data_IF_881165319072
#
_entry.id   IF_881165319072
#
_cell.length_a   1.000
_cell.length_b   1.000
_cell.length_c   1.000
_cell.angle_alpha   90.00
_cell.angle_beta   90.00
_cell.angle_gamma   90.00
#
_symmetry.space_group_name_H-M   'P 1'
#
loop_
_entity.id
_entity.type
_entity.pdbx_description
1 polymer ?
#
# COMPACT_ATOMS: atom_id res chain seq x y z
N UNK A 1 14.84 13.91 -26.08
CA UNK A 1 14.81 12.79 -26.25
C UNK A 1 14.64 12.00 -24.55
N UNK A 2 13.19 11.43 -24.37
CA UNK A 2 12.99 11.37 -22.96
C UNK A 2 12.31 9.98 -22.76
N UNK A 3 13.36 9.37 -22.56
CA UNK A 3 13.20 7.65 -22.36
C UNK A 3 11.98 7.51 -20.76
N UNK A 4 10.68 6.92 -21.72
CA UNK A 4 9.71 6.36 -20.80
C UNK A 4 10.46 5.29 -19.89
N UNK A 5 10.85 4.90 -18.74
CA UNK A 5 11.21 3.53 -17.95
C UNK A 5 9.84 3.63 -17.71
N UNK A 6 9.66 1.94 -18.52
CA UNK A 6 8.37 0.92 -18.59
C UNK A 6 9.20 0.23 -17.00
N UNK A 7 7.99 0.02 -16.23
CA UNK A 7 8.17 -1.33 -15.14
C UNK A 7 8.02 -2.91 -16.11
N UNK A 8 8.41 -4.04 -15.73
CA UNK A 8 7.77 -5.15 -16.18
C UNK A 8 7.18 -5.71 -14.61
N UNK A 9 6.18 -6.34 -14.58
CA UNK A 9 5.94 -6.73 -13.58
C UNK A 9 4.90 -8.25 -13.11
N UNK A 10 4.65 -9.07 -12.55
CA UNK A 10 4.09 -10.08 -12.74
C UNK A 10 3.65 -10.33 -11.48
N UNK A 11 2.59 -10.86 -11.38
CA UNK A 11 1.64 -11.53 -9.99
C UNK A 11 0.46 -12.13 -10.02
N UNK A 12 0.26 -12.68 -8.68
CA UNK A 12 -0.42 -13.72 -8.75
C UNK A 12 -1.67 -12.74 -7.70
N UNK A 13 -3.01 -13.00 -8.31
CA UNK A 13 -4.11 -12.68 -6.94
C UNK A 13 -4.29 -14.45 -6.13
N UNK A 14 -4.00 -14.61 -5.23
CA UNK A 14 -5.52 -15.74 -4.23
C UNK A 14 -6.37 -15.16 -3.60
N UNK A 15 -7.18 -16.07 -3.66
CA UNK A 15 -8.75 -15.61 -3.59
C UNK A 15 -9.08 -16.74 -2.72
N UNK A 16 -8.86 -16.56 -1.01
CA UNK A 16 -9.47 -17.02 -0.21
C UNK A 16 -10.48 -16.65 0.78
N UNK A 17 -11.66 -17.61 0.81
CA UNK A 17 -12.69 -17.20 2.12
C UNK A 17 -13.57 -16.37 1.41
N UNK A 18 -14.79 -16.93 0.66
CA UNK A 18 -16.32 -15.93 -0.06
C UNK A 18 -17.02 -16.04 1.00
N UNK A 19 -17.11 -15.47 2.59
CA UNK A 19 -18.59 -15.34 3.06
C UNK A 19 -18.84 -14.00 2.56
N UNK A 20 -20.78 -14.25 2.47
CA UNK A 20 -21.46 -13.39 2.14
C UNK A 20 -20.94 -12.14 2.03
N UNK A 21 -19.96 -11.59 3.13
CA UNK A 21 -19.93 -10.27 3.83
C UNK A 21 -18.30 -9.71 3.98
N UNK A 22 -17.66 -10.67 3.69
CA UNK A 22 -16.24 -10.50 4.07
C UNK A 22 -15.59 -10.96 2.76
N UNK A 23 -14.33 -10.51 2.54
CA UNK A 23 -13.65 -10.86 1.28
C UNK A 23 -12.30 -10.81 1.62
N UNK A 24 -11.29 -12.16 1.68
CA UNK A 24 -9.85 -11.95 2.04
C UNK A 24 -9.43 -12.72 0.20
N UNK A 25 -8.19 -11.81 0.58
CA UNK A 25 -7.20 -11.79 -0.60
C UNK A 25 -5.91 -11.90 -0.49
N UNK A 26 -4.92 -12.80 -1.12
CA UNK A 26 -3.22 -12.38 -1.09
C UNK A 26 -2.66 -11.92 -1.78
N UNK A 27 -2.30 -10.60 -2.12
CA UNK A 27 -1.45 -10.59 -3.70
C UNK A 27 -0.22 -10.63 -3.32
N UNK A 28 0.56 -11.12 -4.40
CA UNK A 28 1.85 -11.60 -4.44
C UNK A 28 2.37 -10.80 -5.37
N UNK A 29 3.24 -9.90 -5.63
CA UNK A 29 4.09 -9.32 -6.86
C UNK A 29 4.95 -8.74 -6.81
N UNK A 30 5.84 -9.15 -8.01
CA UNK A 30 7.35 -8.68 -8.06
C UNK A 30 6.96 -8.00 -9.37
N UNK A 31 7.90 -6.56 -9.04
CA UNK A 31 8.32 -5.74 -10.16
C UNK A 31 9.96 -5.43 -10.29
N UNK A 32 10.36 -5.49 -11.54
CA UNK A 32 11.62 -4.71 -11.31
C UNK A 32 11.68 -3.80 -12.72
N UNK A 33 12.75 -2.88 -12.71
CA UNK A 33 13.57 -2.20 -13.95
C UNK A 33 13.84 -2.84 -14.61
N UNK A 34 13.99 -2.09 -15.54
CA UNK A 34 14.64 -2.51 -17.29
C UNK A 34 15.62 -2.96 -17.17
N UNK A 35 16.72 -3.25 -16.37
CA UNK A 35 17.98 -3.59 -16.03
C UNK A 35 18.04 -4.88 -15.11
N UNK A 36 16.70 -4.90 -14.86
CA UNK A 36 16.43 -6.08 -13.51
C UNK A 36 17.74 -6.04 -12.11
N UNK A 37 18.29 -4.67 -12.12
CA UNK A 37 19.19 -5.06 -11.16
C UNK A 37 18.43 -4.44 -10.34
N UNK A 38 17.30 -3.82 -9.72
CA UNK A 38 16.30 -3.55 -8.92
C UNK A 38 14.99 -4.39 -9.11
N UNK A 39 14.92 -5.23 -8.13
CA UNK A 39 13.18 -6.48 -8.19
C UNK A 39 12.51 -5.95 -6.55
N UNK A 40 11.47 -5.07 -6.27
CA UNK A 40 10.62 -4.74 -5.78
C UNK A 40 9.77 -5.85 -5.02
N UNK A 41 9.23 -6.72 -4.53
CA UNK A 41 8.49 -7.92 -4.15
C UNK A 41 7.61 -7.33 -3.48
N UNK A 42 6.15 -7.97 -3.37
CA UNK A 42 5.43 -8.05 -1.92
C UNK A 42 4.71 -9.98 -2.11
N UNK A 43 5.99 -10.48 -1.07
CA UNK A 43 5.49 -11.79 -0.72
C UNK A 43 3.96 -12.43 -0.09
N UNK A 44 3.46 -11.42 0.34
CA UNK A 44 2.09 -11.52 0.90
C UNK A 44 1.43 -10.05 1.61
N UNK A 45 1.01 -10.07 0.48
CA UNK A 45 -0.16 -8.56 1.18
C UNK A 45 -1.77 -8.95 1.19
N UNK A 46 -1.83 -9.55 2.36
CA UNK A 46 -3.16 -9.74 2.97
C UNK A 46 -4.35 -8.74 2.78
N UNK A 47 -5.19 -8.49 2.09
CA UNK A 47 -6.75 -7.71 2.00
C UNK A 47 -7.76 -8.22 2.56
N UNK A 48 -8.10 -7.76 3.13
CA UNK A 48 -9.20 -8.17 3.71
C UNK A 48 -10.53 -7.28 3.41
N UNK A 49 -10.93 -7.32 2.64
CA UNK A 49 -12.35 -6.40 2.55
C UNK A 49 -13.62 -6.83 2.64
N UNK A 50 -14.37 -5.72 3.89
CA UNK A 50 -15.75 -5.75 4.20
C UNK A 50 -16.79 -4.68 3.39
N UNK A 51 -18.06 -5.30 2.97
CA UNK A 51 -18.93 -4.06 2.49
C UNK A 51 -19.90 -4.14 3.76
N UNK A 52 -19.70 -2.52 3.98
CA UNK A 52 -20.96 -2.23 5.17
C UNK A 52 -22.27 -2.35 4.88
N UNK A 53 -23.23 -2.20 5.65
CA UNK A 53 -24.68 -2.12 5.04
C UNK A 53 -25.16 -0.58 4.92
N UNK A 54 -24.35 0.16 4.83
CA UNK A 54 -24.40 1.18 4.23
C UNK A 54 -23.76 1.79 3.07
N UNK A 55 -22.99 0.77 2.59
CA UNK A 55 -22.50 0.33 1.22
C UNK A 55 -21.10 1.55 1.12
N UNK A 56 -20.42 1.49 2.23
CA UNK A 56 -18.97 1.64 2.66
C UNK A 56 -18.48 0.54 2.35
N UNK A 57 -17.15 0.39 1.46
CA UNK A 57 -16.24 -0.58 1.43
C UNK A 57 -14.78 -0.77 2.00
N UNK A 58 -14.87 -1.22 3.17
CA UNK A 58 -14.04 -0.85 4.15
C UNK A 58 -12.69 -2.19 3.73
N UNK A 59 -11.45 -1.57 3.25
CA UNK A 59 -10.00 -2.19 3.08
C UNK A 59 -9.71 -2.25 4.66
N UNK A 60 -8.82 -3.75 4.83
CA UNK A 60 -7.14 -3.48 5.61
C UNK A 60 -6.09 -4.29 4.79
N UNK A 61 -5.10 -4.15 5.46
CA UNK A 61 -3.98 -4.64 4.46
C UNK A 61 -2.54 -5.29 5.41
N UNK A 62 -2.15 -6.12 5.49
CA UNK A 62 -1.28 -6.24 6.39
C UNK A 62 -0.32 -7.38 5.61
N UNK A 63 1.35 -7.05 5.15
CA UNK A 63 2.08 -8.07 5.00
C UNK A 63 3.65 -7.28 4.73
N UNK A 64 4.50 -8.06 4.12
CA UNK A 64 5.71 -8.02 4.02
C UNK A 64 6.65 -7.41 2.25
N UNK A 65 6.66 -6.19 2.22
CA UNK A 65 7.24 -5.69 0.64
C UNK A 65 8.52 -5.82 1.10
N UNK A 66 9.69 -6.51 0.24
CA UNK A 66 10.71 -6.75 -0.26
C UNK A 66 11.81 -5.69 -1.46
N UNK A 67 12.94 -5.21 -0.92
CA UNK A 67 13.80 -4.34 -2.02
C UNK A 67 15.12 -5.67 -1.63
N UNK A 68 15.02 -6.11 -2.30
CA UNK A 68 16.53 -7.04 -2.79
C UNK A 68 17.83 -6.35 -2.26
N UNK A 69 17.76 -5.34 -2.85
CA UNK A 69 19.17 -4.42 -2.31
C UNK A 69 18.70 -4.07 -1.00
N UNK A 70 17.84 -3.65 -0.56
CA UNK A 70 17.55 -2.84 0.39
C UNK A 70 16.98 -3.80 2.00
N UNK A 71 16.36 -4.50 2.06
CA UNK A 71 15.41 -5.10 2.89
C UNK A 71 14.20 -5.36 2.45
N UNK A 72 13.87 -5.74 3.58
CA UNK A 72 11.76 -5.13 3.50
C UNK A 72 11.67 -4.05 5.09
N UNK A 73 10.11 -4.18 4.59
CA UNK A 73 9.47 -3.62 5.18
C UNK A 73 8.22 -4.52 6.02
N UNK A 74 7.54 -4.08 6.96
CA UNK A 74 6.20 -4.63 7.57
C UNK A 74 5.16 -3.29 7.29
N UNK A 75 4.26 -4.17 6.59
CA UNK A 75 3.05 -3.10 6.35
C UNK A 75 1.53 -3.34 6.93
N UNK A 76 1.31 -2.20 7.74
CA UNK A 76 0.14 -2.73 8.36
C UNK A 76 -0.84 -1.62 8.31
N UNK A 77 -1.77 -1.93 7.92
CA UNK A 77 -3.24 -1.00 8.06
C UNK A 77 -3.27 -0.56 9.70
N UNK A 78 -3.02 0.60 9.77
CA UNK A 78 -3.21 1.31 11.22
C UNK A 78 -5.11 1.70 11.27
N UNK A 79 -5.23 2.75 10.52
CA UNK A 79 -6.55 2.64 10.26
C UNK A 79 -7.28 2.09 8.71
N UNK A 80 -8.21 1.89 8.66
CA UNK A 80 -8.71 0.84 7.87
C UNK A 80 -9.47 2.27 6.56
N UNK A 81 -9.03 1.62 4.85
CA UNK A 81 -9.07 2.40 3.92
C UNK A 81 -10.91 2.46 3.88
N UNK A 82 -11.87 3.25 4.01
CA UNK A 82 -12.84 3.51 3.76
C UNK A 82 -12.91 4.04 1.80
N UNK A 83 -14.01 3.83 1.52
CA UNK A 83 -14.44 4.27 -0.07
C UNK A 83 -15.88 3.79 -0.12
N UNK A 84 -16.65 5.02 -0.92
CA UNK A 84 -17.78 5.16 -1.29
C UNK A 84 -17.55 4.27 -2.48
N UNK A 85 -19.00 3.48 -2.47
CA UNK A 85 -19.05 2.56 -3.90
C UNK A 85 -18.92 3.31 -5.42
N UNK A 86 -19.28 4.61 -5.41
CA UNK A 86 -19.65 5.43 -6.24
C UNK A 86 -17.86 6.04 -6.81
N UNK A 87 -16.87 6.04 -5.94
CA UNK A 87 -15.20 6.50 -5.52
C UNK A 87 -14.05 5.89 -5.95
N UNK A 88 -13.48 5.87 -7.00
CA UNK A 88 -12.54 5.04 -6.89
C UNK A 88 -11.29 4.67 -6.06
N UNK A 89 -11.20 5.73 -4.94
CA UNK A 89 -10.11 6.24 -3.89
C UNK A 89 -10.51 6.43 -2.92
N UNK A 90 -10.30 5.83 -1.92
CA UNK A 90 -10.42 6.21 -0.56
C UNK A 90 -10.99 7.64 0.17
N UNK A 91 -11.43 7.93 1.14
CA UNK A 91 -11.79 9.10 1.33
C UNK A 91 -11.06 9.04 3.07
N UNK A 92 -11.03 7.84 3.33
CA UNK A 92 -10.11 8.08 4.81
C UNK A 92 -9.34 6.57 4.68
N UNK A 93 -8.23 6.22 5.60
CA UNK A 93 -7.64 4.84 5.80
C UNK A 93 -5.84 5.36 6.14
N UNK A 94 -5.14 4.66 6.53
CA UNK A 94 -3.90 4.93 6.98
C UNK A 94 -2.93 3.29 7.04
N UNK A 95 -2.45 3.52 6.07
CA UNK A 95 -1.15 2.61 6.00
C UNK A 95 0.35 2.75 6.66
N UNK A 96 1.00 1.92 7.07
CA UNK A 96 2.19 2.06 8.22
C UNK A 96 2.95 1.06 7.50
N UNK A 97 4.45 1.28 7.34
CA UNK A 97 5.50 0.23 6.87
C UNK A 97 6.25 0.57 7.98
N UNK A 98 7.03 -0.53 8.65
CA UNK A 98 7.60 -0.22 9.63
C UNK A 98 8.81 -1.26 8.51
N UNK A 99 10.16 -0.67 9.05
CA UNK A 99 11.69 -0.63 8.42
C UNK A 99 12.42 -1.60 9.78
N UNK A 100 13.81 -1.68 9.36
CA UNK A 100 14.65 -1.45 10.24
C UNK A 100 15.35 -0.58 11.22
N UNK A 101 15.77 -0.64 12.55
CA UNK A 101 15.98 0.11 13.27
C UNK A 101 14.64 1.17 13.43
N UNK A 102 13.71 1.14 13.59
CA UNK A 102 12.53 1.77 14.29
C UNK A 102 11.84 2.70 13.41
N UNK A 103 12.71 2.94 11.95
CA UNK A 103 12.42 3.96 11.09
C UNK A 103 11.20 3.17 10.30
N UNK A 104 10.06 4.30 9.89
CA UNK A 104 8.55 4.20 9.21
C UNK A 104 8.38 5.35 8.47
N UNK A 105 7.76 4.75 7.33
CA UNK A 105 6.62 5.62 6.72
C UNK A 105 5.06 5.53 6.94
N UNK A 106 4.74 6.41 6.90
CA UNK A 106 3.21 6.11 6.79
C UNK A 106 2.31 7.26 5.74
N UNK A 107 1.32 5.96 4.88
CA UNK A 107 0.46 7.13 4.14
C UNK A 107 -0.72 6.95 4.67
N UNK A 108 -1.18 8.94 5.02
CA UNK A 108 -2.68 8.61 5.53
C UNK A 108 -3.26 9.35 4.58
N UNK A 109 -4.51 9.05 4.23
CA UNK A 109 -5.53 9.53 3.13
C UNK A 109 -6.21 10.82 3.88
N UNK A 110 -6.56 11.86 2.74
CA UNK A 110 -6.90 13.20 3.27
C UNK A 110 -8.11 13.02 2.86
N UNK A 111 -8.72 12.83 1.68
CA UNK A 111 -9.70 12.87 1.06
C UNK A 111 -9.68 12.23 -0.21
N UNK A 112 -10.78 12.10 -0.95
CA UNK A 112 -10.87 10.99 -2.17
C UNK A 112 -10.10 11.20 -3.57
N UNK A 113 -9.74 12.79 -3.29
CA UNK A 113 -8.42 12.97 -4.14
C UNK A 113 -6.98 13.30 -3.55
N UNK A 114 -6.82 13.22 -2.50
CA UNK A 114 -5.69 13.51 -2.00
C UNK A 114 -5.49 12.55 -0.60
N UNK A 115 -3.93 12.33 -0.84
CA UNK A 115 -3.00 11.93 0.19
C UNK A 115 -1.98 12.20 0.53
N UNK A 116 -1.00 12.03 1.90
CA UNK A 116 -0.24 12.82 2.52
C UNK A 116 0.66 11.59 2.83
N UNK A 117 2.17 11.54 2.88
CA UNK A 117 3.22 10.53 2.94
C UNK A 117 4.09 11.24 4.30
N UNK A 118 4.08 10.46 5.12
CA UNK A 118 5.08 11.00 6.08
C UNK A 118 6.36 9.64 6.20
N UNK A 119 7.52 10.48 6.89
CA UNK A 119 8.55 8.62 6.68
C UNK A 119 9.74 9.56 8.39
N UNK A 120 10.02 8.37 9.17
CA UNK A 120 11.00 8.78 10.17
C UNK A 120 11.99 7.84 9.42
N UNK A 121 13.38 8.55 9.16
CA UNK A 121 14.50 7.70 8.63
C UNK A 121 15.35 7.03 9.12
N UNK A 122 15.50 7.85 10.50
CA UNK A 122 16.54 7.73 11.33
C UNK A 122 16.41 7.21 12.87
N UNK A 123 15.04 6.55 12.75
CA UNK A 123 14.36 5.73 14.17
C UNK A 123 14.15 6.24 15.25
N UNK A 124 14.24 7.67 15.37
CA UNK A 124 13.86 8.60 16.86
C UNK A 124 12.06 8.43 16.99
N UNK A 125 11.38 8.56 16.26
CA UNK A 125 9.84 8.05 16.46
C UNK A 125 9.17 10.08 15.92
N UNK A 126 10.02 9.98 15.76
CA UNK A 126 10.04 11.92 14.87
C UNK A 126 9.98 11.72 13.28
N UNK A 127 8.92 12.55 12.53
CA UNK A 127 8.96 12.25 10.87
C UNK A 127 10.12 13.26 10.39
N UNK A 128 11.49 13.12 9.73
CA UNK A 128 12.37 13.99 9.00
C UNK A 128 11.74 14.27 8.03
N UNK A 129 11.00 13.18 6.84
CA UNK A 129 10.63 13.51 5.93
C UNK A 129 9.02 13.83 5.83
N UNK A 130 8.75 14.59 4.99
CA UNK A 130 6.61 15.28 5.00
C UNK A 130 6.59 15.93 6.39
N UNK A 131 5.09 16.14 5.78
CA UNK A 131 4.36 15.61 5.48
C UNK A 131 4.41 15.64 3.73
N UNK A 132 4.29 15.29 2.79
CA UNK A 132 4.28 15.55 1.18
C UNK A 132 2.99 14.91 0.92
N UNK A 133 2.20 16.05 0.06
CA UNK A 133 0.71 15.75 -0.45
C UNK A 133 1.06 15.28 -1.58
N UNK A 134 -0.10 14.51 -2.32
CA UNK A 134 -0.08 13.25 -3.46
C UNK A 134 -1.53 13.16 -3.63
N UNK A 135 -1.56 13.89 -5.40
CA UNK A 135 -2.69 13.09 -5.80
C UNK A 135 -3.27 12.06 -6.36
N UNK A 136 -4.62 11.28 -5.87
CA UNK A 136 -4.35 10.09 -6.17
C UNK A 136 -4.05 10.15 -7.85
N UNK A 137 -4.06 9.40 -8.83
CA UNK A 137 -3.69 9.21 -10.19
C UNK A 137 -4.22 7.97 -10.73
N UNK A 138 -5.24 8.17 -11.62
CA UNK A 138 -5.75 7.13 -12.59
C UNK A 138 -4.67 7.01 -14.00
N UNK A 139 -4.33 6.03 -13.97
CA UNK A 139 -3.83 4.74 -14.39
C UNK A 139 -4.14 4.97 -16.03
#
# INVERSE_FOLDING_TARGET
MSAFVGLYSEGSLDVDGLDSEEYGFTLTFTASNLNGDRTISIESLDVFIVFDVNMDIRATMSGKIDDSNHGFVECVTTASFKLLESESFPYVGTLRCDGKGETWVELSVIDSVQYQIRADTDGDGIADYGPVIKYWSEF
#
